data_IF_899826651128
#
_entry.id   IF_899826651128
#
_cell.length_a   1.000
_cell.length_b   1.000
_cell.length_c   1.000
_cell.angle_alpha   90.00
_cell.angle_beta   90.00
_cell.angle_gamma   90.00
#
_symmetry.space_group_name_H-M   'P 1'
#
loop_
_entity.id
_entity.type
_entity.pdbx_description
1 polymer ?
#
# COMPACT_ATOMS: atom_id res chain seq x y z
N UNK A 1 0.31 3.66 -3.20
CA UNK A 1 0.29 3.85 -4.70
C UNK A 1 0.77 4.66 -5.94
N UNK A 2 0.85 5.38 -5.54
CA UNK A 2 1.97 6.71 -6.83
C UNK A 2 2.96 6.21 -6.89
N UNK A 3 3.51 5.96 -6.16
CA UNK A 3 5.52 5.19 -6.27
C UNK A 3 5.37 3.84 -6.77
N UNK A 4 4.21 3.02 -6.21
CA UNK A 4 4.55 1.70 -7.29
C UNK A 4 4.12 1.68 -8.59
N UNK A 5 3.37 2.93 -8.66
CA UNK A 5 2.91 2.74 -10.46
C UNK A 5 4.44 3.08 -11.29
N UNK A 6 4.95 4.38 -10.45
CA UNK A 6 6.30 4.28 -10.81
C UNK A 6 7.58 3.56 -11.21
N UNK A 7 7.12 2.60 -10.12
CA UNK A 7 7.94 1.50 -10.24
C UNK A 7 7.93 0.18 -11.33
N UNK A 8 6.36 0.36 -11.82
CA UNK A 8 6.66 -0.21 -12.86
C UNK A 8 6.59 0.26 -13.98
N UNK A 9 6.53 1.72 -14.17
CA UNK A 9 6.54 2.46 -15.53
C UNK A 9 8.76 2.40 -16.06
N UNK A 10 8.77 2.41 -15.09
CA UNK A 10 10.15 2.30 -14.85
C UNK A 10 11.41 1.27 -15.30
N UNK A 11 10.39 0.10 -15.99
CA UNK A 11 10.62 -1.01 -16.76
C UNK A 11 12.17 -1.61 -15.98
N UNK A 12 12.51 -1.62 -15.24
CA UNK A 12 14.13 -2.17 -14.77
C UNK A 12 14.13 -3.06 -13.79
N UNK A 13 14.50 -4.07 -13.44
CA UNK A 13 14.59 -5.50 -12.75
C UNK A 13 14.64 -4.86 -11.27
N UNK A 14 15.31 -3.51 -10.89
CA UNK A 14 15.68 -3.08 -9.55
C UNK A 14 14.38 -2.40 -9.06
N UNK A 15 13.77 -1.43 -10.01
CA UNK A 15 12.39 -0.74 -9.89
C UNK A 15 10.97 -1.66 -9.81
N UNK A 16 10.91 -2.99 -10.59
CA UNK A 16 10.16 -3.89 -10.47
C UNK A 16 9.79 -4.82 -8.95
N UNK A 17 11.26 -5.19 -8.63
CA UNK A 17 11.29 -5.54 -7.27
C UNK A 17 10.84 -4.66 -5.92
N UNK A 18 11.06 -3.83 -6.39
CA UNK A 18 10.66 -2.58 -5.31
C UNK A 18 9.08 -2.65 -5.45
N UNK A 19 8.73 -2.33 -6.52
CA UNK A 19 7.18 -2.37 -6.67
C UNK A 19 6.57 -3.87 -5.99
N UNK A 20 6.79 -4.64 -6.21
CA UNK A 20 6.29 -6.34 -6.17
C UNK A 20 6.88 -6.43 -4.38
N UNK A 21 7.81 -5.69 -3.52
CA UNK A 21 7.98 -5.42 -2.47
C UNK A 21 6.98 -4.66 -1.63
N UNK A 22 7.26 -3.55 -2.38
CA UNK A 22 6.11 -2.26 -2.06
C UNK A 22 4.71 -2.75 -1.91
N UNK A 23 3.92 -3.76 -2.88
CA UNK A 23 2.67 -4.10 -2.93
C UNK A 23 2.29 -4.26 -1.45
N UNK A 24 3.31 -5.39 -1.31
CA UNK A 24 2.94 -6.12 -0.27
C UNK A 24 3.08 -5.42 1.31
N UNK A 25 4.23 -4.25 1.48
CA UNK A 25 4.54 -3.47 2.64
C UNK A 25 3.17 -2.74 3.22
N UNK A 26 2.87 -2.05 1.28
CA UNK A 26 2.14 -0.95 1.64
C UNK A 26 0.38 -2.04 2.03
N UNK A 27 0.41 -2.88 1.59
CA UNK A 27 -1.40 -4.03 1.93
C UNK A 27 -1.14 -4.03 3.32
N UNK A 28 0.23 -4.54 3.83
CA UNK A 28 0.24 -4.49 5.46
C UNK A 28 0.28 -3.49 6.38
N UNK A 29 0.53 -2.57 6.64
CA UNK A 29 0.79 -0.92 7.04
C UNK A 29 -0.59 -0.15 7.10
N UNK A 30 -1.07 -0.45 5.63
CA UNK A 30 -2.21 0.26 5.28
C UNK A 30 -3.55 -0.53 6.04
N UNK A 31 -3.68 -1.41 5.91
CA UNK A 31 -4.87 -2.90 6.87
C UNK A 31 -4.86 -2.33 7.87
N UNK A 32 -3.66 -2.26 8.36
CA UNK A 32 -3.00 -2.57 9.95
C UNK A 32 -4.07 -1.20 10.34
N UNK A 33 -3.35 0.24 9.89
CA UNK A 33 -3.69 1.74 10.17
C UNK A 33 -5.76 1.70 10.09
N UNK A 34 -6.40 1.23 8.77
CA UNK A 34 -7.39 1.38 9.17
C UNK A 34 -7.87 0.17 10.37
N UNK A 35 -7.47 -1.04 10.58
CA UNK A 35 -8.22 -1.61 11.93
C UNK A 35 -7.68 -0.79 12.99
N UNK A 36 -6.90 0.22 13.21
CA UNK A 36 -6.62 0.47 14.49
C UNK A 36 -7.50 2.29 14.57
N UNK A 37 -7.85 2.53 13.03
CA UNK A 37 -8.83 3.81 13.01
C UNK A 37 -10.18 3.40 13.23
N UNK A 38 -10.44 1.79 12.65
CA UNK A 38 -11.57 1.13 13.17
C UNK A 38 -12.56 0.95 14.67
N UNK A 39 -11.06 0.51 15.44
CA UNK A 39 -11.01 0.51 17.22
C UNK A 39 -11.12 2.08 17.26
N UNK A 40 -10.50 2.78 17.07
CA UNK A 40 -10.56 3.68 17.29
C UNK A 40 -12.04 4.88 17.85
N UNK A 41 -12.38 4.72 16.75
CA UNK A 41 -13.63 4.95 16.56
C UNK A 41 -14.98 4.57 17.18
N UNK A 42 -14.49 2.97 17.24
CA UNK A 42 -15.39 2.20 18.11
C UNK A 42 -15.51 2.20 19.59
N UNK A 43 -14.08 3.09 20.06
CA UNK A 43 -13.96 3.35 21.57
C UNK A 43 -14.41 4.71 21.84
N UNK A 44 -14.13 6.14 20.88
CA UNK A 44 -14.69 6.78 21.16
C UNK A 44 -15.90 7.52 20.36
N UNK A 45 -15.79 6.96 19.43
CA UNK A 45 -17.68 7.15 19.09
C UNK A 45 -17.48 8.25 17.76
N UNK A 46 -15.96 8.73 17.75
CA UNK A 46 -15.39 9.97 16.87
C UNK A 46 -15.06 9.66 15.76
N UNK A 47 -15.42 9.77 14.49
CA UNK A 47 -13.84 10.12 13.34
C UNK A 47 -13.44 11.31 13.07
N UNK A 48 -13.40 12.58 13.75
CA UNK A 48 -12.96 13.67 14.09
C UNK A 48 -11.82 13.69 14.38
N UNK A 49 -10.51 14.62 14.04
CA UNK A 49 -9.23 14.29 14.33
C UNK A 49 -9.46 15.47 15.37
N UNK A 50 -10.21 16.68 15.19
CA UNK A 50 -10.36 17.68 16.41
C UNK A 50 -11.35 17.22 18.05
N UNK A 51 -11.72 16.02 18.06
CA UNK A 51 -12.45 15.18 19.22
C UNK A 51 -11.13 14.47 19.68
N UNK A 52 -10.35 13.91 18.96
CA UNK A 52 -9.38 12.94 19.40
C UNK A 52 -8.03 13.87 19.88
N UNK A 53 -7.03 13.56 20.96
CA UNK A 53 -6.03 13.98 21.60
C UNK A 53 -5.66 13.03 22.47
N UNK A 54 -4.14 13.21 23.34
CA UNK A 54 -3.60 12.64 24.48
C UNK A 54 -3.62 11.13 24.58
N UNK A 55 -4.32 10.40 23.62
CA UNK A 55 -4.49 8.91 23.73
C UNK A 55 -2.97 7.96 23.96
N UNK A 56 -2.01 8.76 23.71
CA UNK A 56 -0.43 7.93 24.26
C UNK A 56 -0.50 7.67 25.91
N UNK A 57 -0.66 8.62 26.60
CA UNK A 57 -1.03 9.11 28.37
C UNK A 57 -1.47 7.63 28.16
N UNK A 58 -2.78 7.12 28.09
CA UNK A 58 -3.46 6.30 28.25
C UNK A 58 -3.47 4.94 27.51
N UNK A 59 -3.14 4.67 26.47
CA UNK A 59 -3.26 3.63 25.61
C UNK A 59 -1.78 3.42 24.86
N UNK A 60 -0.98 3.52 25.51
CA UNK A 60 1.25 3.48 25.27
C UNK A 60 1.43 2.16 24.08
N UNK A 61 0.78 1.26 24.15
CA UNK A 61 0.49 -0.28 23.46
C UNK A 61 -0.26 0.24 22.02
N UNK A 62 -1.15 0.76 22.28
CA UNK A 62 -1.91 1.07 21.23
C UNK A 62 -1.25 2.09 20.43
N UNK A 63 -0.93 3.52 20.69
CA UNK A 63 -0.13 4.45 20.65
C UNK A 63 1.13 3.81 19.29
N UNK A 64 2.08 2.77 20.22
CA UNK A 64 3.53 2.25 19.97
C UNK A 64 2.79 1.16 18.43
N UNK A 65 1.99 0.83 18.57
CA UNK A 65 1.62 -0.23 17.32
C UNK A 65 0.96 0.64 16.42
N UNK A 66 0.22 1.92 16.53
CA UNK A 66 -0.09 2.29 15.47
C UNK A 66 1.16 3.36 15.11
N UNK A 67 1.93 3.69 15.58
CA UNK A 67 2.93 4.55 15.25
C UNK A 67 4.10 3.24 13.97
N UNK A 68 4.03 2.09 14.53
CA UNK A 68 5.37 1.40 13.47
C UNK A 68 3.95 1.42 12.35
N UNK A 69 3.08 1.00 12.60
CA UNK A 69 2.00 1.24 10.49
C UNK A 69 2.30 2.73 10.57
N UNK A 70 1.79 3.79 10.90
CA UNK A 70 2.25 4.74 10.07
C UNK A 70 3.22 5.22 9.83
N UNK A 71 4.41 4.78 10.90
CA UNK A 71 6.12 5.09 9.89
C UNK A 71 6.36 4.41 9.08
N UNK A 72 5.92 3.10 9.02
CA UNK A 72 5.83 1.88 7.70
C UNK A 72 5.20 2.79 6.21
N UNK A 73 4.17 3.52 6.75
CA UNK A 73 3.33 3.61 5.56
C UNK A 73 4.53 4.79 4.99
N UNK A 74 4.74 5.93 6.00
CA UNK A 74 6.13 6.80 5.15
C UNK A 74 7.17 6.42 5.12
N UNK A 75 7.21 5.65 5.14
CA UNK A 75 9.10 4.96 4.64
C UNK A 75 9.97 5.05 5.53
N UNK A 76 9.71 4.74 7.13
CA UNK A 76 10.95 4.86 8.32
C UNK A 76 11.74 4.16 7.37
N UNK A 77 13.69 4.41 7.96
CA UNK A 77 14.45 3.42 7.18
C UNK A 77 14.21 2.30 8.99
N UNK A 78 14.46 1.36 8.46
CA UNK A 78 13.88 0.18 9.67
C UNK A 78 12.31 -0.21 9.59
N UNK A 79 11.63 -0.17 8.82
CA UNK A 79 10.02 -0.37 8.48
C UNK A 79 10.20 -1.15 6.88
N UNK A 80 9.22 -2.37 6.45
CA UNK A 80 8.97 -2.84 5.40
C UNK A 80 8.62 -1.65 4.27
N UNK A 81 8.25 -0.12 4.20
CA UNK A 81 7.89 0.67 3.53
C UNK A 81 8.77 1.33 2.77
N UNK A 82 9.75 1.45 3.90
CA UNK A 82 11.02 1.82 3.35
C UNK A 82 11.74 1.17 2.27
N UNK A 83 12.16 -0.49 2.18
CA UNK A 83 13.12 -0.88 1.62
C UNK A 83 12.09 -0.77 0.15
N UNK A 84 10.95 -1.02 -0.13
CA UNK A 84 10.08 -0.93 -1.13
C UNK A 84 9.97 0.49 -1.93
N UNK A 85 9.87 1.20 -1.44
CA UNK A 85 10.08 2.57 -1.70
C UNK A 85 11.75 3.14 -2.40
N UNK A 86 12.36 2.98 -1.53
CA UNK A 86 13.92 3.19 -1.83
C UNK A 86 14.32 2.55 -3.23
N UNK A 87 13.95 1.49 -3.64
CA UNK A 87 14.03 0.41 -4.59
C UNK A 87 13.75 0.77 -5.43
N UNK A 88 12.29 1.81 -5.46
CA UNK A 88 11.77 2.22 -6.44
C UNK A 88 11.67 3.37 -6.86
N UNK A 89 12.65 4.18 -5.90
CA UNK A 89 13.30 5.24 -6.56
C UNK A 89 14.40 5.18 -6.77
N UNK A 90 15.56 4.65 -6.61
CA UNK A 90 16.84 3.96 -7.37
C UNK A 90 16.41 3.21 -8.88
N UNK A 91 15.88 2.83 -8.89
CA UNK A 91 15.15 2.34 -9.87
C UNK A 91 14.68 3.35 -11.19
N UNK A 92 13.70 4.19 -10.59
CA UNK A 92 13.21 5.38 -11.22
C UNK A 92 14.44 6.57 -11.28
N UNK A 93 15.64 6.86 -10.65
CA UNK A 93 16.77 7.55 -10.47
C UNK A 93 17.33 7.07 -12.20
N UNK A 94 17.53 5.76 -12.28
CA UNK A 94 18.18 5.09 -13.38
C UNK A 94 16.89 5.20 -14.09
N UNK A 95 16.06 5.19 -14.62
CA UNK A 95 15.17 5.77 -15.46
C UNK A 95 15.55 6.95 -15.82
N UNK A 96 15.03 8.04 -15.36
CA UNK A 96 15.10 9.60 -15.32
C UNK A 96 15.46 10.09 -14.16
N UNK A 97 16.30 10.97 -13.91
CA UNK A 97 16.67 11.64 -12.81
C UNK A 97 15.51 12.28 -12.28
N UNK A 98 15.14 13.47 -12.90
CA UNK A 98 13.55 13.91 -12.79
C UNK A 98 12.20 13.18 -12.07
N UNK A 99 12.29 11.81 -12.25
CA UNK A 99 11.44 11.29 -11.96
C UNK A 99 11.79 10.53 -11.22
N UNK A 100 13.05 10.60 -10.61
CA UNK A 100 13.66 9.81 -9.16
C UNK A 100 13.25 11.08 -7.85
N UNK A 101 13.58 12.67 -8.94
CA UNK A 101 13.55 13.67 -7.84
C UNK A 101 12.06 13.70 -7.27
N UNK A 102 11.03 13.70 -8.24
CA UNK A 102 9.38 13.86 -7.77
C UNK A 102 8.97 12.06 -7.16
N UNK A 103 10.26 11.17 -7.16
CA UNK A 103 9.43 9.99 -6.34
C UNK A 103 9.92 10.50 -5.22
N UNK A 104 11.23 10.59 -4.75
CA UNK A 104 11.89 10.97 -3.49
C UNK A 104 10.57 11.95 -2.81
N UNK A 105 10.38 13.19 -3.96
CA UNK A 105 9.54 14.55 -3.17
C UNK A 105 7.84 13.68 -2.40
N UNK A 106 7.99 12.24 -3.39
CA UNK A 106 6.28 12.42 -2.37
C UNK A 106 6.73 11.21 -1.32
N UNK A 107 7.93 10.99 -0.63
CA UNK A 107 8.34 10.41 0.51
C UNK A 107 8.30 11.23 1.38
N UNK A 108 8.84 12.33 1.32
CA UNK A 108 9.03 13.35 2.10
C UNK A 108 7.70 13.79 2.27
N UNK A 109 7.15 14.60 1.55
CA UNK A 109 5.43 14.56 1.84
C UNK A 109 4.67 13.92 2.67
N UNK A 110 4.98 12.31 2.34
CA UNK A 110 4.21 11.14 3.31
C UNK A 110 4.58 11.54 4.34
N UNK A 111 5.40 12.07 5.24
CA UNK A 111 5.92 12.23 6.77
C UNK A 111 5.79 13.61 6.84
N UNK A 112 5.79 14.29 6.01
CA UNK A 112 4.98 16.27 6.64
C UNK A 112 3.41 15.89 6.62
N UNK A 113 2.66 14.86 5.78
CA UNK A 113 1.34 14.94 6.55
C UNK A 113 0.91 14.40 7.77
N UNK A 114 1.56 13.07 8.03
CA UNK A 114 1.45 12.23 9.22
C UNK A 114 2.24 11.93 10.39
N UNK A 115 3.64 12.69 10.72
CA UNK A 115 3.67 13.04 11.57
C UNK A 115 2.80 14.12 12.52
N UNK A 116 2.45 15.30 11.64
CA UNK A 116 1.30 16.20 12.72
C UNK A 116 -0.16 15.71 13.02
N UNK A 117 -0.31 14.51 11.96
CA UNK A 117 -2.08 14.25 12.32
C UNK A 117 -1.24 12.99 13.88
N UNK A 118 -0.36 12.44 13.73
CA UNK A 118 -0.19 10.87 14.76
C UNK A 118 0.33 12.78 15.92
N UNK A 119 0.76 13.45 16.10
CA UNK A 119 0.98 14.39 16.90
C UNK A 119 -0.58 15.12 17.73
N UNK A 120 -0.96 15.23 16.62
CA UNK A 120 -2.62 15.92 17.09
C UNK A 120 -3.41 14.44 17.67
N UNK A 121 -3.55 13.13 17.40
CA UNK A 121 -4.13 12.42 18.23
C UNK A 121 -3.58 11.98 19.30
N UNK A 122 -2.43 11.89 19.31
CA UNK A 122 -1.60 11.03 20.45
C UNK A 122 -1.23 11.98 21.18
N UNK A 123 -0.77 13.20 20.90
CA UNK A 123 0.35 13.84 22.15
C UNK A 123 -0.03 15.01 22.50
N UNK A 124 -1.35 15.75 21.74
CA UNK A 124 -2.33 16.80 22.34
C UNK A 124 -2.66 16.78 23.74
N UNK A 125 -3.33 17.79 24.02
CA UNK A 125 -3.71 17.45 25.24
C UNK A 125 -5.48 16.63 25.24
N UNK A 126 -5.13 15.69 26.43
CA UNK A 126 -6.73 14.63 26.39
C UNK A 126 -7.91 15.83 26.38
N UNK A 127 -8.14 14.88 25.51
CA UNK A 127 -10.05 15.53 25.08
C UNK A 127 -11.09 14.70 25.75
N UNK A 128 -12.38 15.42 26.55
CA UNK A 128 -13.33 14.46 26.76
C UNK A 128 -13.76 12.89 26.76
N UNK A 129 -13.82 12.96 25.23
CA UNK A 129 -13.75 11.37 24.52
C UNK A 129 -12.53 10.66 24.56
N UNK A 130 -11.36 11.37 24.36
CA UNK A 130 -10.87 10.21 25.00
C UNK A 130 -9.98 9.84 26.22
N UNK A 131 -10.44 10.82 27.18
CA UNK A 131 -9.99 10.64 28.80
C UNK A 131 -10.70 9.16 29.22
N UNK A 132 -11.41 8.10 28.35
CA UNK A 132 -12.00 6.78 28.73
C UNK A 132 -11.29 6.05 27.72
N UNK A 133 -10.46 6.42 27.22
CA UNK A 133 -9.63 5.57 26.23
C UNK A 133 -8.93 4.37 26.93
N UNK A 134 -9.51 2.63 26.30
CA UNK A 134 -8.66 1.92 27.09
C UNK A 134 -7.36 1.81 26.46
N UNK A 135 -6.28 1.06 26.65
CA UNK A 135 -5.17 0.30 25.95
C UNK A 135 -5.36 -0.77 25.10
N UNK A 136 -5.17 -1.45 24.37
CA UNK A 136 -5.22 -2.83 23.66
C UNK A 136 -5.52 -3.72 25.01
N UNK A 137 -6.48 -4.68 24.47
CA UNK A 137 -6.49 -5.96 25.03
C UNK A 137 -5.62 -7.09 24.84
N UNK A 138 -4.98 -8.16 25.90
CA UNK A 138 -3.98 -9.16 25.22
C UNK A 138 -4.59 -10.08 24.03
N UNK A 139 -5.77 -10.08 23.60
CA UNK A 139 -6.21 -10.49 22.47
C UNK A 139 -6.34 -9.53 21.45
N UNK A 140 -6.75 -8.13 21.36
CA UNK A 140 -6.59 -7.12 20.08
C UNK A 140 -4.67 -7.47 20.07
N UNK A 141 -4.12 -7.10 20.91
CA UNK A 141 -2.55 -7.26 21.41
C UNK A 141 -2.10 -8.56 20.23
N UNK A 142 -2.64 -9.33 20.74
CA UNK A 142 -1.61 -10.72 20.03
C UNK A 142 -2.60 -11.14 18.32
N UNK A 143 -3.33 -10.21 18.03
CA UNK A 143 -3.88 -9.95 16.66
C UNK A 143 -2.94 -9.06 15.63
N UNK A 144 -2.61 -8.16 16.05
CA UNK A 144 -1.82 -7.20 15.98
C UNK A 144 -0.21 -6.98 15.94
N UNK A 145 0.25 -8.06 17.09
CA UNK A 145 1.36 -7.95 17.13
C UNK A 145 2.23 -9.38 16.30
N UNK A 146 1.40 -9.96 15.63
CA UNK A 146 2.37 -11.00 14.13
C UNK A 146 2.53 -9.59 12.93
N UNK A 147 1.26 -8.98 13.02
CA UNK A 147 1.82 -8.16 11.87
C UNK A 147 2.23 -6.83 12.03
N UNK A 148 2.58 -6.83 13.37
CA UNK A 148 3.53 -5.42 13.81
C UNK A 148 4.99 -5.92 13.24
N UNK A 149 5.36 -7.24 13.91
CA UNK A 149 6.72 -8.11 13.33
C UNK A 149 6.51 -8.04 12.28
N UNK A 150 6.12 -8.80 11.09
CA UNK A 150 6.39 -8.93 9.91
C UNK A 150 6.86 -7.46 9.14
N UNK A 151 6.08 -6.26 9.77
CA UNK A 151 6.28 -5.06 9.12
C UNK A 151 8.28 -4.46 9.65
N UNK A 152 8.38 -5.01 10.95
CA UNK A 152 9.72 -5.01 11.53
C UNK A 152 10.72 -5.37 11.09
N UNK A 153 10.17 -6.93 10.68
CA UNK A 153 11.17 -8.09 10.02
C UNK A 153 11.65 -7.72 8.70
N UNK A 154 10.73 -7.82 7.73
CA UNK A 154 10.81 -7.18 6.36
C UNK A 154 11.59 -6.06 6.55
N UNK A 155 11.23 -4.91 7.22
CA UNK A 155 12.30 -3.71 7.34
C UNK A 155 13.86 -4.11 7.86
N UNK A 156 14.09 -4.83 8.66
CA UNK A 156 15.50 -4.53 8.73
C UNK A 156 16.09 -6.02 8.26
N UNK A 157 15.62 -7.08 7.73
CA UNK A 157 15.70 -8.16 6.92
C UNK A 157 15.23 -8.54 6.08
N UNK A 158 15.30 -7.02 4.84
CA UNK A 158 14.35 -7.73 3.73
C UNK A 158 14.91 -8.95 2.64
N UNK A 159 16.38 -9.54 2.67
CA UNK A 159 17.17 -10.32 1.91
C UNK A 159 16.38 -11.40 1.66
N UNK A 160 15.27 -12.05 2.74
CA UNK A 160 14.71 -13.54 2.40
C UNK A 160 13.79 -13.16 1.77
N UNK A 161 13.26 -12.17 1.51
CA UNK A 161 11.97 -11.86 0.61
C UNK A 161 12.70 -11.67 -0.72
N UNK A 162 13.59 -10.39 -0.73
CA UNK A 162 13.91 -10.02 -1.66
C UNK A 162 14.61 -11.35 -3.06
N UNK A 163 15.33 -12.16 -1.87
CA UNK A 163 15.38 -13.44 -2.65
C UNK A 163 15.01 -14.14 -3.50
N UNK A 164 12.93 -14.37 -2.99
CA UNK A 164 12.28 -15.07 -3.72
C UNK A 164 11.61 -13.70 -5.27
N UNK A 165 11.70 -12.21 -4.53
CA UNK A 165 10.91 -11.29 -5.34
C UNK A 165 11.93 -10.95 -7.14
N UNK A 166 13.26 -10.68 -6.94
CA UNK A 166 13.94 -10.43 -7.88
C UNK A 166 14.24 -11.76 -8.85
N UNK A 167 13.82 -12.62 -8.76
CA UNK A 167 14.23 -13.99 -9.57
C UNK A 167 13.22 -14.05 -10.71
N UNK A 168 12.10 -13.47 -9.74
CA UNK A 168 10.23 -13.51 -10.70
C UNK A 168 10.18 -12.24 -11.55
N UNK A 169 10.87 -10.98 -10.71
CA UNK A 169 10.95 -9.63 -11.37
C UNK A 169 12.09 -9.62 -12.61
N UNK A 170 13.09 -10.31 -12.71
CA UNK A 170 13.69 -10.39 -13.63
C UNK A 170 13.59 -11.55 -14.57
N UNK A 171 12.74 -12.46 -14.80
CA UNK A 171 12.12 -13.20 -15.58
C UNK A 171 10.93 -12.23 -16.07
N UNK A 172 10.37 -11.46 -15.60
CA UNK A 172 9.23 -10.40 -15.91
C UNK A 172 9.91 -9.84 -16.82
N UNK A 173 10.73 -8.73 -16.71
CA UNK A 173 11.48 -7.95 -17.79
C UNK A 173 12.01 -8.93 -18.96
N UNK A 174 12.38 -9.83 -18.56
CA UNK A 174 13.20 -10.34 -19.57
C UNK A 174 12.28 -10.89 -20.53
N UNK A 175 10.87 -11.36 -20.17
CA UNK A 175 10.07 -11.39 -21.03
C UNK A 175 8.93 -10.22 -21.51
N UNK A 176 9.54 -9.14 -20.88
CA UNK A 176 8.43 -7.78 -21.45
C UNK A 176 9.75 -7.06 -22.68
N UNK A 177 10.69 -7.81 -22.55
CA UNK A 177 11.66 -7.26 -23.95
C UNK A 177 11.45 -7.62 -25.09
N UNK A 178 10.51 -9.08 -25.30
CA UNK A 178 10.17 -9.44 -26.08
C UNK A 178 8.78 -8.95 -26.97
N UNK A 179 7.86 -8.06 -25.75
CA UNK A 179 7.08 -7.82 -25.87
C UNK A 179 6.65 -6.17 -25.68
N UNK A 180 6.67 -5.12 -26.56
CA UNK A 180 6.05 -4.22 -26.13
C UNK A 180 4.79 -3.61 -27.00
N UNK A 181 3.47 -4.65 -26.42
CA UNK A 181 2.42 -4.19 -27.32
C UNK A 181 1.96 -2.76 -26.11
N UNK A 182 1.66 -1.39 -27.15
CA UNK A 182 0.78 -0.51 -26.31
C UNK A 182 -0.25 -0.73 -25.72
N UNK A 183 -0.84 -1.75 -26.32
CA UNK A 183 -1.77 -2.37 -25.14
C UNK A 183 -1.74 -2.89 -23.64
N UNK A 184 -0.68 -3.79 -23.66
CA UNK A 184 -0.49 -3.67 -22.46
C UNK A 184 -0.05 -2.32 -21.04
N UNK A 185 0.15 -1.32 -21.37
CA UNK A 185 0.26 -0.15 -21.10
C UNK A 185 -1.00 0.44 -21.11
N UNK A 186 -1.82 0.72 -22.06
CA UNK A 186 -3.06 1.43 -21.83
C UNK A 186 -4.24 0.65 -21.11
N UNK A 187 -4.19 -0.60 -21.18
CA UNK A 187 -4.76 -1.44 -20.13
C UNK A 187 -4.11 -0.78 -18.54
N UNK A 188 -2.81 -1.54 -18.47
CA UNK A 188 -2.13 -0.66 -17.04
C UNK A 188 -2.74 0.77 -16.44
N UNK A 189 -2.99 1.68 -17.95
CA UNK A 189 -3.07 3.69 -17.58
C UNK A 189 -4.93 3.18 -17.19
N UNK A 190 -5.68 2.35 -18.43
CA UNK A 190 -6.79 2.30 -17.78
C UNK A 190 -7.26 1.67 -16.03
N UNK A 191 -6.64 0.69 -15.82
CA UNK A 191 -6.57 0.03 -14.31
C UNK A 191 -6.50 1.09 -13.59
N UNK A 192 -5.40 1.88 -13.43
CA UNK A 192 -5.26 3.24 -12.42
C UNK A 192 -6.22 3.99 -12.54
N UNK A 193 -6.84 4.22 -13.94
CA UNK A 193 -7.57 5.85 -13.39
C UNK A 193 -9.39 5.51 -13.13
N UNK A 194 -9.07 3.96 -13.35
CA UNK A 194 -10.60 3.25 -12.17
C UNK A 194 -10.27 3.34 -11.04
N UNK A 195 -9.08 2.85 -10.51
CA UNK A 195 -8.90 3.26 -9.17
C UNK A 195 -8.99 4.69 -8.67
N UNK A 196 -8.62 5.49 -9.29
CA UNK A 196 -8.90 6.93 -9.20
C UNK A 196 -10.18 7.18 -9.19
N UNK A 197 -10.59 6.78 -9.71
CA UNK A 197 -12.43 7.25 -10.38
C UNK A 197 -13.10 6.60 -8.86
N UNK A 198 -12.58 5.55 -8.30
CA UNK A 198 -13.13 4.86 -7.27
C UNK A 198 -12.99 5.57 -5.78
N UNK A 199 -11.73 6.06 -5.49
CA UNK A 199 -11.71 6.87 -4.83
C UNK A 199 -12.72 8.12 -4.25
N UNK A 200 -12.45 8.64 -5.65
CA UNK A 200 -13.28 10.25 -6.11
C UNK A 200 -14.78 9.77 -5.92
N UNK A 201 -15.29 8.55 -5.91
CA UNK A 201 -17.16 8.05 -6.27
C UNK A 201 -18.11 8.99 -5.04
N UNK A 202 -18.80 9.66 -5.05
CA UNK A 202 -19.59 10.53 -4.51
C UNK A 202 -21.11 9.97 -5.07
N UNK A 203 -20.99 9.14 -6.05
CA UNK A 203 -22.67 8.31 -6.11
C UNK A 203 -22.15 6.72 -6.32
N UNK A 204 -23.16 5.67 -6.14
CA UNK A 204 -22.94 4.58 -6.42
C UNK A 204 -22.72 4.05 -7.67
N UNK A 205 -23.34 4.87 -8.94
CA UNK A 205 -22.77 4.44 -10.25
C UNK A 205 -21.69 4.69 -10.87
N UNK A 206 -21.16 5.92 -9.97
CA UNK A 206 -19.99 6.32 -10.26
C UNK A 206 -18.63 5.35 -9.55
N UNK A 207 -18.99 4.68 -8.54
CA UNK A 207 -18.47 3.80 -7.77
C UNK A 207 -18.31 2.65 -8.43
N UNK A 208 -19.46 2.29 -8.96
CA UNK A 208 -20.16 0.91 -10.25
C UNK A 208 -19.21 0.63 -11.30
N UNK A 209 -19.03 1.74 -11.86
CA UNK A 209 -18.35 2.44 -13.37
C UNK A 209 -16.90 2.26 -12.94
N UNK A 210 -15.95 2.98 -11.68
CA UNK A 210 -14.73 2.87 -11.50
C UNK A 210 -14.28 1.40 -11.17
N UNK A 211 -14.90 0.65 -10.44
CA UNK A 211 -15.04 -0.69 -9.84
C UNK A 211 -15.35 -1.66 -11.45
N UNK A 212 -15.43 -1.61 -12.44
CA UNK A 212 -15.57 -2.00 -14.07
C UNK A 212 -14.86 -1.74 -14.52
N UNK A 213 -14.30 -0.69 -14.72
CA UNK A 213 -12.60 -0.02 -15.57
C UNK A 213 -11.94 -0.26 -15.22
N UNK A 214 -11.80 -0.75 -13.86
CA UNK A 214 -10.54 -0.96 -13.05
C UNK A 214 -10.30 -3.06 -13.25
N UNK A 215 -11.59 -3.09 -12.86
CA UNK A 215 -11.74 -5.29 -12.96
C UNK A 215 -11.65 -5.54 -14.37
N UNK A 216 -12.09 -4.78 -15.19
CA UNK A 216 -12.22 -5.32 -17.08
C UNK A 216 -10.69 -5.22 -17.70
N UNK A 217 -9.93 -4.18 -17.09
CA UNK A 217 -8.51 -4.08 -17.36
C UNK A 217 -7.56 -4.80 -16.86
N UNK A 218 -7.77 -5.33 -15.68
CA UNK A 218 -6.95 -6.17 -14.76
C UNK A 218 -7.54 -7.81 -15.18
N UNK A 219 -8.42 -7.92 -16.15
CA UNK A 219 -8.86 -9.29 -16.40
C UNK A 219 -8.35 -9.73 -17.78
N UNK A 220 -8.13 -8.27 -18.85
CA UNK A 220 -7.84 -7.98 -19.99
C UNK A 220 -6.44 -8.36 -19.62
N UNK A 221 -5.65 -7.79 -18.82
CA UNK A 221 -4.07 -7.92 -18.78
C UNK A 221 -3.75 -9.26 -18.21
N UNK A 222 -4.58 -9.97 -17.29
CA UNK A 222 -4.14 -11.29 -16.57
C UNK A 222 -4.13 -12.75 -17.83
N UNK A 223 -5.14 -12.03 -18.99
CA UNK A 223 -5.46 -12.50 -20.52
C UNK A 223 -4.46 -12.06 -21.45
N UNK A 224 -3.34 -11.17 -21.63
CA UNK A 224 -2.76 -10.87 -22.44
C UNK A 224 -1.57 -12.21 -23.21
N UNK A 225 -1.57 -13.41 -22.42
CA UNK A 225 -0.82 -14.28 -23.06
C UNK A 225 -1.64 -15.62 -23.34
N UNK A 226 -2.79 -15.24 -24.28
CA UNK A 226 -3.51 -16.44 -24.12
C UNK A 226 -2.85 -17.82 -24.70
N UNK A 227 -1.84 -17.38 -25.12
CA UNK A 227 -1.02 -18.93 -25.88
C UNK A 227 -0.56 -19.76 -24.43
N UNK A 228 -0.58 -19.06 -23.34
CA UNK A 228 -0.18 -20.28 -22.61
C UNK A 228 -2.03 -20.83 -21.63
N UNK A 229 -2.03 -22.04 -21.51
CA UNK A 229 -3.02 -22.82 -20.57
C UNK A 229 -3.40 -21.88 -19.75
N UNK A 230 -2.09 -21.55 -18.64
CA UNK A 230 -3.05 -21.12 -17.44
C UNK A 230 -3.03 -19.33 -16.83
N UNK A 231 -2.45 -18.83 -18.81
CA UNK A 231 -3.10 -17.31 -18.51
C UNK A 231 -4.86 -17.58 -18.81
N UNK A 232 -5.68 -18.67 -19.55
CA UNK A 232 -6.54 -19.10 -20.04
C UNK A 232 -7.40 -19.38 -18.58
N UNK A 233 -6.92 -19.99 -18.14
CA UNK A 233 -7.35 -21.19 -16.98
C UNK A 233 -7.57 -19.72 -15.67
N UNK A 234 -6.33 -18.81 -15.78
CA UNK A 234 -6.68 -17.55 -14.53
C UNK A 234 -7.44 -15.99 -15.31
N UNK A 235 -7.85 -16.07 -16.25
CA UNK A 235 -8.98 -15.19 -16.87
C UNK A 235 -10.45 -15.64 -16.81
N UNK A 236 -10.42 -17.36 -16.94
CA UNK A 236 -11.75 -18.04 -16.87
C UNK A 236 -11.50 -18.12 -14.93
N UNK A 237 -11.32 -17.95 -13.92
CA UNK A 237 -11.09 -17.97 -12.44
C UNK A 237 -11.35 -16.55 -12.34
N UNK A 238 -10.57 -15.69 -12.84
CA UNK A 238 -11.20 -14.00 -12.28
C UNK A 238 -12.37 -13.67 -12.72
N UNK A 239 -12.80 -14.30 -13.91
CA UNK A 239 -14.20 -13.87 -15.07
C UNK A 239 -15.35 -14.38 -13.94
N UNK A 240 -15.18 -15.79 -13.50
CA UNK A 240 -16.15 -16.43 -12.17
C UNK A 240 -16.10 -16.16 -10.78
N UNK A 241 -14.64 -15.40 -10.43
CA UNK A 241 -15.10 -14.91 -9.14
C UNK A 241 -15.70 -13.14 -9.01
N UNK A 242 -15.68 -12.89 -10.25
CA UNK A 242 -15.67 -11.12 -10.14
C UNK A 242 -17.29 -11.62 -10.84
N UNK A 243 -18.29 -12.23 -11.40
CA UNK A 243 -19.62 -12.55 -11.71
C UNK A 243 -20.14 -12.91 -10.21
N UNK A 244 -19.78 -12.94 -9.80
CA UNK A 244 -20.05 -13.66 -7.95
C UNK A 244 -19.95 -12.58 -6.37
N UNK A 245 -19.17 -11.18 -7.16
CA UNK A 245 -19.04 -10.26 -6.46
C UNK A 245 -20.07 -9.03 -6.55
#
# INVERSE_FOLDING_TARGET
MGIIAVGIFCMNTQALTGTLYQIVAHATSTGMLFLFVGLMEQRTGSRQIEDLGGIAHRAPIFATFFAIAMLASCGLPGTSGFVGEFLIILGAVRFNLFVGFLACLTLLLGVCYMLPLFQKVFFEKPKQLTASFRDLTVYETLVFLPVILLILVMGIAPQPFLAKIEPAAKKQILQLKGFARVEYYCLLAFATAGMLFLTMARELILAFVALEVMSLSVYVMVGMRREQVRAVEAVLKYLVLGAFS
#
